data_IF_492955402511
#
_entry.id   IF_492955402511
#
_cell.length_a   1.000
_cell.length_b   1.000
_cell.length_c   1.000
_cell.angle_alpha   90.00
_cell.angle_beta   90.00
_cell.angle_gamma   90.00
#
_symmetry.space_group_name_H-M   'P 1'
#
loop_
_entity.id
_entity.type
_entity.pdbx_description
1 polymer ?
#
# COMPACT_ATOMS: atom_id res chain seq x y z
N UNK A 1 10.79 9.04 6.13
CA UNK A 1 11.16 9.25 4.76
C UNK A 1 11.04 10.33 4.25
N UNK A 2 12.18 11.06 4.40
CA UNK A 2 12.11 12.85 4.01
C UNK A 2 11.58 12.94 1.87
N UNK A 3 10.79 13.32 1.81
CA UNK A 3 10.18 13.91 0.65
C UNK A 3 11.41 13.98 -0.57
N UNK A 4 12.02 15.17 -0.05
CA UNK A 4 13.14 16.12 -0.76
C UNK A 4 14.38 15.00 -0.61
N UNK A 5 14.57 14.16 -0.12
CA UNK A 5 15.95 13.24 -0.42
C UNK A 5 15.35 11.69 -1.80
N UNK A 6 14.10 11.44 -1.67
CA UNK A 6 13.40 10.37 -2.51
C UNK A 6 13.45 10.82 -3.83
N UNK A 7 13.67 10.16 -4.79
CA UNK A 7 13.16 10.84 -6.16
C UNK A 7 12.05 10.24 -6.62
N UNK A 8 11.59 8.75 -6.14
CA UNK A 8 10.33 8.26 -6.48
C UNK A 8 8.96 8.65 -6.26
N UNK A 9 8.40 8.72 -7.54
CA UNK A 9 6.89 9.14 -7.55
C UNK A 9 6.23 7.81 -7.94
N UNK A 10 5.03 7.55 -7.44
CA UNK A 10 4.12 6.69 -8.21
C UNK A 10 2.86 7.34 -8.18
N UNK A 11 2.28 7.77 -9.81
CA UNK A 11 1.00 8.03 -9.79
C UNK A 11 0.18 7.20 -10.47
N UNK A 12 -1.00 7.26 -10.19
CA UNK A 12 -1.96 6.89 -10.68
C UNK A 12 -3.49 7.62 -10.18
N UNK A 13 -4.55 7.09 -11.26
CA UNK A 13 -5.33 7.71 -11.13
C UNK A 13 -7.03 7.06 -10.26
N UNK A 14 -7.73 7.46 -9.72
CA UNK A 14 -8.40 6.86 -8.70
C UNK A 14 -10.01 6.71 -10.29
N UNK A 15 -11.13 6.14 -9.68
CA UNK A 15 -12.16 5.97 -10.53
C UNK A 15 -12.77 7.39 -10.87
N UNK A 16 -12.54 8.38 -10.08
CA UNK A 16 -13.10 9.93 -10.37
C UNK A 16 -11.70 10.44 -11.33
N UNK A 17 -10.66 10.00 -11.62
CA UNK A 17 -9.38 11.09 -11.65
C UNK A 17 -9.64 10.72 -13.56
N UNK A 18 -9.81 11.70 -14.26
CA UNK A 18 -8.97 11.77 -15.20
C UNK A 18 -7.82 11.46 -15.70
N UNK A 19 -7.60 10.83 -17.25
CA UNK A 19 -6.44 10.30 -17.65
C UNK A 19 -5.52 11.33 -17.80
N UNK A 20 -6.13 12.73 -18.22
CA UNK A 20 -5.29 13.96 -18.18
C UNK A 20 -5.07 15.25 -17.01
N UNK A 21 -5.47 14.47 -16.00
CA UNK A 21 -4.69 14.97 -14.28
C UNK A 21 -3.95 14.09 -14.31
N UNK A 22 -3.91 12.82 -14.41
CA UNK A 22 -2.68 11.63 -13.83
C UNK A 22 -1.70 12.05 -14.82
N UNK A 23 -1.75 12.67 -16.52
CA UNK A 23 -0.52 12.96 -17.46
C UNK A 23 0.30 14.44 -16.72
N UNK A 24 -0.97 14.83 -16.57
CA UNK A 24 -0.76 16.37 -15.99
C UNK A 24 0.22 16.06 -14.74
N UNK A 25 -0.07 15.43 -13.81
CA UNK A 25 0.88 15.32 -12.70
C UNK A 25 1.91 14.59 -12.85
N UNK A 26 2.06 13.54 -13.58
CA UNK A 26 3.02 12.94 -14.03
C UNK A 26 3.97 13.84 -14.83
N UNK A 27 3.95 14.85 -15.95
CA UNK A 27 4.83 15.65 -15.81
C UNK A 27 5.24 16.50 -15.36
N UNK A 28 4.23 17.03 -14.08
CA UNK A 28 4.51 17.87 -13.29
C UNK A 28 5.51 17.46 -12.08
N UNK A 29 5.98 16.06 -11.60
CA UNK A 29 6.65 15.42 -11.25
C UNK A 29 8.00 15.49 -11.73
N UNK A 30 7.86 14.90 -13.05
CA UNK A 30 9.44 14.82 -13.95
C UNK A 30 10.09 15.88 -14.17
N UNK A 31 8.98 17.12 -14.52
CA UNK A 31 9.95 18.55 -14.32
C UNK A 31 10.51 18.54 -13.23
N UNK A 32 10.04 18.57 -11.89
CA UNK A 32 10.61 19.10 -10.57
C UNK A 32 11.87 17.86 -10.36
N UNK A 33 12.09 17.26 -11.12
CA UNK A 33 13.18 16.12 -10.80
C UNK A 33 13.07 15.11 -10.65
N UNK A 34 12.12 14.44 -10.38
CA UNK A 34 11.25 12.97 -9.88
C UNK A 34 11.76 11.98 -10.60
N UNK A 35 11.75 10.95 -10.47
CA UNK A 35 11.41 9.52 -11.17
C UNK A 35 10.15 8.86 -11.16
N UNK A 36 9.37 9.17 -11.67
CA UNK A 36 8.17 8.94 -12.07
C UNK A 36 7.59 7.87 -12.62
N UNK A 37 6.79 7.00 -11.96
CA UNK A 37 5.99 5.68 -12.55
C UNK A 37 4.94 6.01 -12.64
N UNK A 38 4.25 5.84 -13.87
CA UNK A 38 2.91 6.49 -14.04
C UNK A 38 1.86 4.87 -14.12
N UNK A 39 0.85 4.93 -13.36
CA UNK A 39 0.39 3.59 -13.57
C UNK A 39 -0.94 3.85 -14.23
N UNK A 40 -1.43 2.68 -14.86
CA UNK A 40 -3.14 2.41 -15.33
C UNK A 40 -3.90 2.07 -14.13
N UNK A 41 -3.31 0.88 -13.18
CA UNK A 41 -4.32 0.80 -13.08
C UNK A 41 -3.35 0.91 -11.05
N UNK A 42 -4.33 1.19 -9.77
CA UNK A 42 -3.81 1.40 -8.56
C UNK A 42 -3.59 -0.36 -8.37
N UNK A 43 -2.47 -0.38 -7.83
CA UNK A 43 -2.07 -1.13 -6.77
C UNK A 43 -2.26 -0.76 -5.40
N UNK A 44 -2.61 -1.68 -4.74
CA UNK A 44 -3.11 -1.21 -2.91
C UNK A 44 -1.58 -1.22 -2.34
N UNK A 45 -1.34 -0.17 -1.73
CA UNK A 45 0.32 0.08 -1.40
C UNK A 45 1.18 0.14 -2.65
N UNK A 46 0.36 0.67 -3.46
CA UNK A 46 1.55 1.19 -5.22
C UNK A 46 2.72 -0.10 -4.77
N UNK A 47 3.44 0.30 -5.94
CA UNK A 47 4.66 -0.91 -5.99
C UNK A 47 5.83 -1.07 -5.21
N UNK A 48 6.30 -0.18 -5.06
CA UNK A 48 7.49 0.39 -3.90
C UNK A 48 7.35 -0.34 -2.24
N UNK A 49 6.15 0.28 -2.17
CA UNK A 49 5.17 0.15 -0.11
C UNK A 49 5.08 -1.72 -0.87
N UNK A 50 4.83 -1.95 -1.81
CA UNK A 50 3.77 -3.42 -1.62
C UNK A 50 4.81 -4.38 -1.91
N UNK A 51 6.22 -3.94 -2.40
CA UNK A 51 7.33 -4.57 -2.48
C UNK A 51 8.36 -5.08 -1.26
N UNK A 52 7.84 -3.68 -0.29
CA UNK A 52 8.73 -3.94 1.01
C UNK A 52 7.62 -4.83 1.89
N UNK A 53 6.31 -4.27 1.82
CA UNK A 53 5.97 -5.34 2.40
C UNK A 53 6.05 -6.72 2.87
N UNK A 54 6.20 -7.16 1.57
CA UNK A 54 6.46 -8.99 0.56
C UNK A 54 7.26 -8.73 1.29
N UNK A 55 8.87 -7.95 1.81
CA UNK A 55 10.07 -8.68 1.96
C UNK A 55 10.04 -8.12 3.59
N UNK A 56 9.11 -7.46 4.09
CA UNK A 56 8.80 -7.74 5.51
C UNK A 56 8.15 -8.73 6.45
N UNK A 57 7.23 -9.04 5.33
CA UNK A 57 6.31 -10.23 6.38
C UNK A 57 7.08 -11.26 6.18
N UNK A 58 8.09 -11.70 4.82
CA UNK A 58 9.12 -12.88 5.26
C UNK A 58 9.96 -12.89 6.40
N UNK A 59 10.45 -11.77 6.50
CA UNK A 59 11.40 -11.40 7.63
C UNK A 59 10.83 -11.47 9.03
N UNK A 60 10.07 -11.38 8.85
CA UNK A 60 9.08 -11.41 10.25
C UNK A 60 8.61 -12.87 10.53
N UNK A 61 8.18 -13.68 9.58
CA UNK A 61 7.93 -15.15 9.27
C UNK A 61 9.48 -16.05 9.82
N UNK A 62 10.47 -15.34 9.19
CA UNK A 62 12.15 -15.98 9.41
C UNK A 62 12.41 -15.97 10.93
N UNK A 63 11.92 -15.03 11.68
CA UNK A 63 12.14 -14.57 13.32
C UNK A 63 11.04 -15.52 13.97
N UNK A 64 10.06 -15.38 13.63
CA UNK A 64 8.92 -16.53 14.26
C UNK A 64 9.70 -18.25 14.38
N UNK A 65 9.77 -18.22 13.52
CA UNK A 65 10.90 -19.55 12.99
C UNK A 65 11.91 -19.61 13.82
N UNK A 66 12.70 -19.03 14.11
CA UNK A 66 13.98 -18.77 14.68
C UNK A 66 14.78 -19.03 13.57
N UNK A 67 14.64 -18.74 12.61
CA UNK A 67 15.77 -19.31 11.54
C UNK A 67 16.75 -17.87 11.06
N UNK A 68 16.58 -16.81 11.74
CA UNK A 68 17.42 -15.69 11.99
C UNK A 68 17.53 -14.54 12.91
N UNK A 69 17.94 -14.13 13.89
CA UNK A 69 17.50 -12.90 14.09
C UNK A 69 17.40 -11.46 13.12
N UNK A 70 16.97 -10.57 14.17
CA UNK A 70 16.77 -9.29 13.10
C UNK A 70 17.53 -8.78 12.61
N UNK A 71 18.83 -8.73 13.51
CA UNK A 71 20.01 -8.03 13.03
C UNK A 71 20.91 -8.86 11.95
N UNK A 72 20.38 -10.05 11.66
CA UNK A 72 20.99 -10.89 10.88
C UNK A 72 19.79 -10.43 9.57
N UNK A 73 18.85 -10.61 9.96
CA UNK A 73 18.00 -10.06 8.59
C UNK A 73 18.37 -8.30 8.13
N UNK A 74 18.83 -7.77 9.04
CA UNK A 74 19.22 -6.03 8.73
C UNK A 74 20.19 -5.96 7.88
N UNK A 75 21.25 -7.39 8.52
CA UNK A 75 22.52 -7.55 7.85
C UNK A 75 22.24 -8.31 6.03
N UNK A 76 21.83 -8.68 6.22
CA UNK A 76 21.83 -9.81 5.25
C UNK A 76 21.05 -8.99 3.81
N UNK A 77 20.41 -7.88 4.20
CA UNK A 77 19.91 -6.99 3.13
C UNK A 77 20.97 -5.93 2.94
N UNK A 78 21.24 -5.13 3.76
CA UNK A 78 22.22 -4.06 4.35
C UNK A 78 23.31 -4.12 3.74
N UNK A 79 23.92 -5.39 3.61
CA UNK A 79 25.87 -5.94 2.90
C UNK A 79 25.54 -6.31 2.21
N UNK A 80 24.25 -7.23 1.74
CA UNK A 80 23.96 -8.04 0.41
C UNK A 80 23.49 -7.53 -0.34
N UNK A 81 21.72 -7.53 -1.09
CA UNK A 81 21.59 -7.79 -2.48
C UNK A 81 21.48 -5.56 -1.94
N UNK A 82 21.19 -5.13 -0.92
CA UNK A 82 20.99 -3.85 -0.92
C UNK A 82 21.54 -2.50 -1.49
N UNK A 83 22.66 -3.30 -1.14
CA UNK A 83 24.36 -2.41 -2.18
C UNK A 83 24.21 -1.96 -3.05
N UNK A 84 23.70 -2.88 -3.93
CA UNK A 84 23.32 -2.89 -5.76
C UNK A 84 22.33 -2.47 -5.77
N UNK A 85 21.12 -2.62 -5.00
CA UNK A 85 19.81 -2.16 -5.44
C UNK A 85 19.30 -0.74 -6.31
N UNK A 86 20.25 0.20 -5.19
CA UNK A 86 20.20 1.59 -5.70
C UNK A 86 20.22 2.00 -7.63
N UNK A 87 21.29 0.74 -7.84
CA UNK A 87 22.15 1.06 -9.35
C UNK A 87 21.42 0.27 -9.99
N UNK A 88 20.77 -1.35 -9.38
CA UNK A 88 20.14 -1.89 -10.22
C UNK A 88 19.11 -3.41 -9.48
N UNK A 89 17.97 -2.39 -9.69
CA UNK A 89 16.47 -3.08 -9.22
C UNK A 89 16.67 -4.52 -9.14
N UNK A 90 16.13 -5.49 -8.22
CA UNK A 90 16.11 -6.50 -8.87
C UNK A 90 15.67 -7.24 -9.96
N UNK A 91 14.77 -6.54 -10.56
CA UNK A 91 14.02 -7.32 -11.95
C UNK A 91 15.54 -7.40 -12.82
N UNK A 92 16.18 -5.87 -12.89
CA UNK A 92 17.34 -6.12 -13.75
C UNK A 92 19.01 -6.79 -13.63
N UNK A 93 19.00 -7.26 -12.47
CA UNK A 93 19.77 -7.84 -11.48
C UNK A 93 19.63 -9.52 -12.08
N UNK A 94 18.58 -10.22 -11.75
CA UNK A 94 17.88 -11.10 -12.30
C UNK A 94 17.99 -11.16 -13.68
N UNK A 95 17.55 -10.13 -14.46
CA UNK A 95 17.55 -10.18 -16.03
C UNK A 95 19.02 -10.90 -16.50
N UNK A 96 20.05 -9.71 -16.06
CA UNK A 96 21.12 -10.15 -16.20
C UNK A 96 22.06 -11.43 -15.72
N UNK A 97 21.19 -12.38 -14.44
CA UNK A 97 21.58 -13.80 -14.54
C UNK A 97 21.32 -14.63 -15.29
N UNK A 98 19.88 -14.65 -15.88
CA UNK A 98 19.56 -15.46 -17.33
C UNK A 98 20.02 -15.61 -18.43
N UNK A 99 21.08 -14.77 -18.50
CA UNK A 99 22.11 -15.29 -19.90
C UNK A 99 21.13 -14.66 -20.74
N UNK A 100 21.18 -15.72 -22.05
CA UNK A 100 20.42 -15.20 -23.39
C UNK A 100 18.97 -14.99 -23.13
N UNK A 101 18.29 -15.55 -22.26
CA UNK A 101 16.95 -15.91 -22.44
C UNK A 101 16.27 -14.60 -21.34
N UNK A 102 17.29 -14.16 -20.52
CA UNK A 102 16.90 -12.50 -19.58
C UNK A 102 16.23 -13.10 -18.37
N UNK A 103 14.67 -12.45 -17.94
CA UNK A 103 13.96 -12.44 -17.27
C UNK A 103 13.19 -14.05 -17.66
N UNK A 104 12.81 -14.16 -18.76
CA UNK A 104 12.09 -15.16 -19.24
C UNK A 104 12.64 -16.83 -18.16
N UNK A 105 14.24 -16.82 -19.01
CA UNK A 105 14.85 -18.36 -18.19
C UNK A 105 14.51 -18.21 -17.10
N UNK A 106 14.65 -17.28 -16.08
CA UNK A 106 14.97 -17.23 -14.44
C UNK A 106 13.62 -17.53 -14.26
N UNK A 107 12.30 -16.88 -14.78
CA UNK A 107 11.26 -17.25 -14.39
C UNK A 107 10.53 -18.79 -14.65
N UNK A 108 11.09 -19.25 -15.80
CA UNK A 108 10.82 -20.48 -16.19
C UNK A 108 12.01 -21.68 -14.85
N UNK A 109 12.85 -21.26 -14.53
CA UNK A 109 13.92 -21.87 -13.50
C UNK A 109 13.21 -22.07 -12.55
N UNK A 110 12.65 -20.54 -11.60
CA UNK A 110 11.59 -20.47 -10.58
C UNK A 110 10.53 -21.41 -10.36
N UNK A 111 9.80 -21.91 -11.83
CA UNK A 111 8.76 -22.63 -12.16
C UNK A 111 8.85 -23.54 -12.19
N UNK A 112 10.50 -24.25 -12.13
CA UNK A 112 10.68 -25.53 -12.37
C UNK A 112 11.08 -25.56 -10.74
N UNK A 113 12.08 -24.84 -10.34
CA UNK A 113 12.06 -25.04 -8.61
C UNK A 113 10.98 -25.01 -7.79
N UNK A 114 10.45 -24.36 -7.85
CA UNK A 114 9.05 -24.44 -6.89
C UNK A 114 8.08 -25.66 -6.99
N UNK A 115 8.03 -26.66 -7.75
CA UNK A 115 6.93 -27.34 -8.15
C UNK A 115 5.67 -27.04 -8.09
N UNK A 116 4.56 -27.68 -8.07
CA UNK A 116 3.41 -26.90 -8.07
C UNK A 116 2.78 -26.44 -6.65
N UNK A 117 2.12 -25.62 -6.93
CA UNK A 117 1.63 -24.14 -7.54
C UNK A 117 2.94 -23.00 -8.23
N UNK A 118 2.67 -22.70 -9.21
CA UNK A 118 3.24 -21.78 -9.78
C UNK A 118 3.81 -20.13 -9.52
N UNK A 119 4.94 -19.61 -9.50
CA UNK A 119 4.59 -18.70 -9.07
C UNK A 119 3.55 -17.08 -9.24
N UNK A 120 2.93 -17.68 -9.98
CA UNK A 120 1.43 -16.72 -10.55
C UNK A 120 0.35 -17.56 -9.50
N UNK A 121 0.74 -18.31 -9.26
CA UNK A 121 -0.42 -19.18 -7.87
C UNK A 121 -0.30 -18.83 -7.16
N UNK A 122 1.14 -18.53 -6.37
CA UNK A 122 1.39 -17.97 -5.22
C UNK A 122 1.49 -16.94 -4.88
N UNK A 123 1.27 -15.95 -5.89
CA UNK A 123 1.12 -14.31 -6.13
C UNK A 123 -0.75 -14.21 -5.53
N UNK A 124 -1.09 -15.16 -6.23
CA UNK A 124 -3.01 -15.48 -6.32
C UNK A 124 -3.39 -15.53 -4.98
N UNK A 125 -2.84 -16.42 -4.66
CA UNK A 125 -3.61 -17.25 -3.13
C UNK A 125 -2.79 -16.45 -2.07
N UNK A 126 -1.84 -15.32 -2.07
CA UNK A 126 -1.45 -14.30 -0.94
C UNK A 126 -2.77 -12.86 -1.31
N UNK A 127 -2.66 -12.80 -2.60
CA UNK A 127 -3.49 -11.50 -3.05
C UNK A 127 -4.95 -11.89 -2.55
N UNK A 128 -5.44 -12.81 -3.27
CA UNK A 128 -6.78 -13.85 -2.29
C UNK A 128 -6.95 -13.41 -0.91
N UNK A 129 -5.78 -13.34 0.01
CA UNK A 129 -6.31 -13.53 1.53
C UNK A 129 -6.17 -12.28 2.04
N UNK A 130 -5.13 -11.20 1.43
CA UNK A 130 -5.03 -9.98 1.62
C UNK A 130 -6.38 -9.18 1.18
N UNK A 131 -6.84 -9.58 0.40
CA UNK A 131 -8.12 -9.10 -0.17
C UNK A 131 -9.35 -9.50 0.94
N UNK A 132 -9.49 -10.73 1.26
CA UNK A 132 -10.38 -11.11 2.47
C UNK A 132 -10.25 -10.54 3.52
N UNK A 133 -9.13 -10.96 4.01
CA UNK A 133 -8.89 -9.87 5.49
C UNK A 133 -9.24 -8.61 5.27
N UNK A 134 -8.48 -7.92 4.33
CA UNK A 134 -9.13 -6.19 4.43
C UNK A 134 -10.72 -6.13 4.42
N UNK A 135 -11.16 -6.99 3.42
CA UNK A 135 -13.05 -7.14 3.26
C UNK A 135 -13.75 -7.37 5.09
N UNK A 136 -13.00 -8.07 5.69
CA UNK A 136 -13.30 -8.53 6.88
C UNK A 136 -13.06 -7.50 8.22
N UNK A 137 -11.46 -6.66 7.95
CA UNK A 137 -11.72 -5.89 8.81
C UNK A 137 -13.09 -4.67 8.35
N UNK A 138 -13.32 -4.23 7.12
CA UNK A 138 -14.06 -3.05 6.38
C UNK A 138 -15.84 -3.51 6.99
N UNK A 139 -16.01 -4.48 6.87
CA UNK A 139 -17.31 -5.36 7.48
C UNK A 139 -17.19 -5.01 9.17
N UNK A 140 -16.05 -5.43 10.32
CA UNK A 140 -15.82 -4.99 11.73
C UNK A 140 -16.15 -3.68 12.19
N UNK A 141 -15.56 -2.94 10.89
CA UNK A 141 -15.81 -1.14 11.19
C UNK A 141 -17.34 -1.02 10.89
N UNK A 142 -18.13 -1.21 9.59
CA UNK A 142 -19.48 -1.10 9.32
C UNK A 142 -19.97 -1.61 10.29
N UNK A 143 -19.78 -2.48 11.37
CA UNK A 143 -20.94 -3.28 11.99
C UNK A 143 -21.13 -1.66 13.66
N UNK A 144 -22.32 -1.26 13.80
CA UNK A 144 -22.47 -0.43 14.60
C UNK A 144 -22.49 -1.28 15.78
N UNK A 145 -22.08 0.04 16.71
CA UNK A 145 -22.40 -0.60 18.36
C UNK A 145 -22.74 -1.13 18.94
N UNK A 146 -23.37 -2.79 19.22
CA UNK A 146 -24.34 -3.13 19.59
C UNK A 146 -24.99 -3.05 21.12
N UNK A 147 -23.55 -2.24 21.51
CA UNK A 147 -23.94 -1.52 22.71
C UNK A 147 -24.92 -0.97 23.70
N UNK A 148 -25.56 0.10 22.69
CA UNK A 148 -26.60 1.00 22.97
C UNK A 148 -27.64 0.39 22.63
N UNK A 149 -28.39 -0.35 22.57
CA UNK A 149 -29.94 -0.83 22.37
C UNK A 149 -30.83 -1.57 23.76
N UNK A 150 -30.11 -1.58 25.28
CA UNK A 150 -30.87 -2.13 26.37
C UNK A 150 -30.41 -0.92 27.42
N UNK A 151 -31.00 0.07 27.53
CA UNK A 151 -31.43 0.33 29.30
C UNK A 151 -32.21 1.77 28.88
N UNK A 152 -33.16 2.11 29.41
CA UNK A 152 -34.19 1.60 30.39
C UNK A 152 -35.77 2.47 30.48
N UNK A 153 -36.57 1.73 30.38
CA UNK A 153 -37.72 2.54 30.85
C UNK A 153 -38.10 2.90 32.10
N UNK A 154 -38.79 3.71 32.56
CA UNK A 154 -39.29 3.67 34.52
C UNK A 154 -38.21 5.40 35.18
N UNK A 155 -39.10 6.21 34.92
CA UNK A 155 -39.82 7.08 35.62
C UNK A 155 -38.61 7.47 37.00
N UNK A 156 -38.96 9.23 37.22
CA UNK A 156 -39.20 9.88 38.17
C UNK A 156 -37.63 10.71 38.74
N UNK A 157 -38.08 12.11 39.22
CA UNK A 157 -37.03 13.03 39.86
C UNK A 157 -36.08 13.97 39.22
N UNK A 158 -36.97 14.73 39.03
CA UNK A 158 -36.02 16.45 38.69
C UNK A 158 -35.64 16.83 39.80
N UNK A 159 -35.34 18.05 40.50
CA UNK A 159 -34.90 19.44 38.93
C UNK A 159 -32.75 19.96 38.89
N UNK A 160 -32.67 20.16 38.59
CA UNK A 160 -32.61 21.86 37.59
C UNK A 160 -31.54 22.19 36.59
N UNK A 161 -32.50 22.99 36.05
CA UNK A 161 -31.58 23.52 34.94
C UNK A 161 -31.15 25.30 35.26
N UNK A 162 -30.57 26.42 34.68
CA UNK A 162 -30.70 26.69 33.30
C UNK A 162 -29.03 26.72 32.44
N UNK A 163 -28.85 27.18 31.22
CA UNK A 163 -29.59 27.50 30.09
C UNK A 163 -29.29 27.51 28.80
N UNK A 164 -29.47 28.20 28.12
CA UNK A 164 -29.69 27.79 26.29
C UNK A 164 -28.63 28.93 25.76
N UNK A 165 -28.61 28.81 24.65
CA UNK A 165 -29.09 30.18 23.56
C UNK A 165 -27.88 29.80 22.66
N UNK A 166 -27.70 29.92 21.13
CA UNK A 166 -28.85 29.74 20.33
C UNK A 166 -27.94 29.20 18.88
N UNK A 167 -28.70 29.15 18.07
CA UNK A 167 -28.50 29.24 15.88
C UNK A 167 -28.89 29.97 15.42
N UNK A 168 -28.85 30.57 13.99
CA UNK A 168 -27.96 29.58 13.15
C UNK A 168 -27.90 30.36 12.04
N UNK A 169 -27.62 30.59 10.36
CA UNK A 169 -27.13 29.32 9.81
C UNK A 169 -26.39 30.51 8.80
N UNK A 170 -25.52 29.77 7.85
CA UNK A 170 -25.32 30.34 6.48
C UNK A 170 -24.76 29.01 5.36
N UNK A 171 -25.04 29.41 3.98
CA UNK A 171 -25.07 27.91 3.47
C UNK A 171 -24.08 28.56 1.95
N UNK A 172 -23.31 27.55 1.60
CA UNK A 172 -22.91 27.04 -0.03
C UNK A 172 -21.83 28.22 -0.60
N UNK A 173 -21.10 27.81 -1.74
CA UNK A 173 -21.04 26.63 -2.43
C UNK A 173 -19.83 25.53 -2.78
N UNK A 174 -19.93 24.90 -3.86
CA UNK A 174 -19.23 23.46 -4.33
C UNK A 174 -18.02 24.18 -4.88
N UNK A 175 -17.21 23.48 -5.01
CA UNK A 175 -15.75 22.92 -5.94
C UNK A 175 -14.85 21.85 -5.72
N UNK A 176 -15.36 20.80 -6.87
CA UNK A 176 -15.25 19.36 -7.33
C UNK A 176 -13.65 19.94 -7.56
N UNK A 177 -12.77 19.84 -6.31
CA UNK A 177 -10.83 19.56 -6.83
C UNK A 177 -11.09 18.16 -6.90
N UNK A 178 -10.47 17.43 -8.24
CA UNK A 178 -10.51 16.03 -8.21
C UNK A 178 -8.75 16.14 -7.64
N UNK A 179 -8.92 15.06 -6.60
CA UNK A 179 -7.46 15.29 -6.19
C UNK A 179 -6.69 14.03 -6.75
N UNK A 180 -5.80 14.45 -7.55
CA UNK A 180 -5.14 12.97 -7.82
C UNK A 180 -4.14 12.71 -6.85
N UNK A 181 -4.00 11.42 -6.45
CA UNK A 181 -3.69 10.70 -5.17
C UNK A 181 -2.00 10.54 -5.93
N UNK A 182 -0.86 11.34 -5.83
CA UNK A 182 0.11 11.00 -5.74
C UNK A 182 0.55 10.38 -4.48
N UNK A 183 1.08 9.67 -3.94
CA UNK A 183 2.00 9.06 -3.21
C UNK A 183 3.48 8.87 -3.47
N UNK A 184 3.98 9.70 -2.34
CA UNK A 184 6.01 9.18 -2.70
C UNK A 184 5.78 8.27 -1.38
N UNK A 185 6.33 7.49 -2.67
CA UNK A 185 6.66 6.02 -1.50
C UNK A 185 7.61 5.89 -0.79
N UNK A 186 7.28 5.33 0.53
CA UNK A 186 8.39 5.19 1.71
C UNK A 186 9.27 4.36 1.43
#
# INVERSE_FOLDING_TARGET
NPPYLLPLVEVVGGKSTSAAAVDWAADFFTHIGKSVIRMDREVPGFIANRLQEAQWREALYMVEQGEATVEQIDRSITDGPGLRWPFQGPMLTFHLAGGEGGMADVVAGCDIEAGEPSIADLVAHRDAGIIALRRLTAQLDATPDSSKAQSADGTSGHPASPAAVSAPPSSAPTAATASARAKMTA
#
